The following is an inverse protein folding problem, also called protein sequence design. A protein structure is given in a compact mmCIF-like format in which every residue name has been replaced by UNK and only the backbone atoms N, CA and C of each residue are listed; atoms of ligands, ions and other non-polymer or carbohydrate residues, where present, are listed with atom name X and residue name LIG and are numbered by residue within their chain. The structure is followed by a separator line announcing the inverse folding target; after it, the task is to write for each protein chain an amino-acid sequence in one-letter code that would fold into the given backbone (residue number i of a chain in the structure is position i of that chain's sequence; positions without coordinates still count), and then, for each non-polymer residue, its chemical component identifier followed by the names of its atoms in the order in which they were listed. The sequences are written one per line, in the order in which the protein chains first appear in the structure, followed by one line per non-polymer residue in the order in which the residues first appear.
data_IF_384588870848
#
_entry.id   IF_384588870848
#
_cell.length_a   1.000
_cell.length_b   1.000
_cell.length_c   1.000
_cell.angle_alpha   90.00
_cell.angle_beta   90.00
_cell.angle_gamma   90.00
#
_symmetry.space_group_name_H-M   'P 1'
#
loop_
_entity.id
_entity.type
_entity.pdbx_description
1 polymer ?
#
# COMPACT_ATOMS: atom_id res chain seq x y z
N UNK A 1 -5.35 45.97 5.14
CA UNK A 1 -6.65 44.88 4.61
C UNK A 1 -6.20 44.29 3.82
N UNK A 2 -5.61 42.71 3.90
CA UNK A 2 -5.23 41.99 3.10
C UNK A 2 -5.84 41.09 2.67
N UNK A 3 -6.94 41.15 2.02
CA UNK A 3 -7.96 40.06 0.49
C UNK A 3 -7.13 39.07 0.48
N UNK A 4 -7.23 37.96 1.12
CA UNK A 4 -6.66 36.21 0.42
C UNK A 4 -8.20 36.37 -0.90
N UNK A 5 -7.74 35.51 -1.82
CA UNK A 5 -8.42 34.88 -3.06
C UNK A 5 -8.28 33.84 -2.77
N UNK A 6 -9.29 33.17 -2.61
CA UNK A 6 -9.46 31.28 -2.63
C UNK A 6 -10.15 31.20 -4.51
N UNK A 7 -8.64 30.09 -5.18
CA UNK A 7 -9.11 29.91 -6.53
C UNK A 7 -9.38 28.09 -6.68
N UNK A 8 -10.24 27.65 -7.30
CA UNK A 8 -9.83 26.60 -7.71
C UNK A 8 -8.67 26.31 -8.65
N UNK A 9 -8.32 24.68 -8.26
CA UNK A 9 -6.99 24.33 -8.71
C UNK A 9 -7.21 23.02 -9.06
N UNK A 10 -6.52 22.39 -10.08
CA UNK A 10 -6.75 21.31 -10.43
C UNK A 10 -5.52 20.47 -10.29
N UNK A 11 -5.46 19.32 -9.20
CA UNK A 11 -4.31 18.29 -8.98
C UNK A 11 -4.66 17.18 -9.53
N UNK A 12 -3.35 16.32 -9.40
CA UNK A 12 -3.05 14.76 -10.01
C UNK A 12 -2.49 14.51 -9.09
N UNK A 13 -3.09 13.21 -8.74
CA UNK A 13 -1.70 12.13 -7.77
C UNK A 13 -1.04 11.56 -8.96
N UNK A 14 0.47 11.47 -8.56
CA UNK A 14 1.19 10.22 -9.53
C UNK A 14 1.90 10.02 -8.21
N UNK A 15 2.82 8.69 -8.69
CA UNK A 15 3.65 7.89 -7.66
C UNK A 15 4.65 8.46 -7.71
N UNK A 16 5.31 8.60 -6.63
CA UNK A 16 6.73 8.90 -6.66
C UNK A 16 7.66 7.93 -6.91
N UNK A 17 8.57 8.47 -8.19
CA UNK A 17 9.51 7.68 -8.83
C UNK A 17 10.51 7.37 -8.14
N UNK A 18 10.75 7.85 -7.05
CA UNK A 18 11.64 7.36 -6.08
C UNK A 18 11.57 6.03 -5.12
N UNK A 19 10.28 5.93 -4.85
CA UNK A 19 9.60 4.85 -4.27
C UNK A 19 9.88 3.89 -4.42
N UNK A 20 10.49 2.62 -4.36
CA UNK A 20 9.68 1.42 -4.87
C UNK A 20 8.51 1.01 -3.94
N UNK A 21 7.38 0.49 -4.36
CA UNK A 21 6.28 0.20 -3.31
C UNK A 21 6.47 -1.11 -3.08
N UNK A 22 5.95 -1.83 -1.97
CA UNK A 22 6.10 -2.15 -1.11
C UNK A 22 4.65 -2.98 -1.03
N UNK A 23 4.79 -4.65 -1.26
CA UNK A 23 3.96 -5.77 -1.11
C UNK A 23 3.59 -6.02 0.57
N UNK A 24 2.12 -5.91 0.71
CA UNK A 24 1.96 -6.29 2.27
C UNK A 24 0.80 -7.33 2.17
N UNK A 25 0.73 -8.05 3.32
CA UNK A 25 -0.07 -8.60 3.43
C UNK A 25 -0.86 -9.43 4.84
N UNK A 26 -1.85 -9.35 5.19
CA UNK A 26 -2.31 -9.93 6.49
C UNK A 26 -3.18 -11.33 6.68
N UNK A 27 -3.46 -12.06 7.71
CA UNK A 27 -4.30 -13.15 7.91
C UNK A 27 -5.56 -13.15 7.84
N UNK A 28 -6.48 -13.27 7.22
CA UNK A 28 -7.73 -12.76 7.60
C UNK A 28 -8.81 -13.53 8.23
N UNK A 29 -7.91 -14.77 8.97
CA UNK A 29 -8.58 -15.43 10.09
C UNK A 29 -8.57 -14.63 11.24
N UNK A 30 -10.14 -15.19 11.82
CA UNK A 30 -10.44 -14.57 13.07
C UNK A 30 -9.54 -14.27 14.22
N UNK A 31 -9.13 -13.12 15.01
CA UNK A 31 -7.81 -13.52 16.27
C UNK A 31 -6.33 -13.79 15.58
N UNK A 32 -6.19 -14.01 14.04
CA UNK A 32 -4.77 -14.39 14.12
C UNK A 32 -3.72 -13.64 14.20
N UNK A 33 -3.91 -12.26 13.41
CA UNK A 33 -3.23 -11.03 13.80
C UNK A 33 -1.37 -11.36 12.97
N UNK A 34 -1.47 -12.14 12.17
CA UNK A 34 -0.44 -12.50 11.60
C UNK A 34 -0.30 -11.46 10.34
N UNK A 35 0.62 -10.62 9.97
CA UNK A 35 1.18 -10.35 8.95
C UNK A 35 2.63 -10.48 8.20
N UNK A 36 2.66 -10.70 6.68
CA UNK A 36 4.17 -10.83 5.86
C UNK A 36 4.97 -9.96 6.46
N UNK A 37 6.15 -9.75 6.39
CA UNK A 37 6.88 -8.61 6.42
C UNK A 37 7.06 -8.05 5.26
N UNK A 38 6.65 -6.75 5.04
CA UNK A 38 6.61 -5.95 3.70
C UNK A 38 8.00 -6.36 2.80
N UNK A 39 7.81 -6.47 1.59
CA UNK A 39 8.67 -6.44 0.39
C UNK A 39 8.30 -6.19 -0.80
N UNK A 40 9.10 -5.72 -1.61
CA UNK A 40 8.67 -5.43 -3.44
C UNK A 40 8.54 -6.51 -3.86
N UNK A 41 9.34 -7.64 -3.58
CA UNK A 41 8.83 -9.03 -4.37
C UNK A 41 7.69 -9.61 -3.88
N UNK A 42 6.90 -9.78 -4.60
CA UNK A 42 5.13 -10.21 -4.27
C UNK A 42 5.40 -11.28 -4.05
N UNK A 43 6.61 -12.36 -4.83
CA UNK A 43 6.48 -13.86 -4.73
C UNK A 43 7.27 -14.02 -2.78
N UNK A 44 7.77 -13.24 -2.80
CA UNK A 44 8.03 -13.62 -1.42
C UNK A 44 7.23 -13.05 -0.27
N UNK A 45 6.21 -12.49 -0.78
CA UNK A 45 5.11 -12.13 0.37
C UNK A 45 4.56 -13.56 0.46
N UNK A 46 3.92 -13.79 -0.78
CA UNK A 46 3.18 -15.05 -1.12
C UNK A 46 3.53 -16.23 -0.55
N UNK A 47 5.09 -16.84 -0.50
CA UNK A 47 5.63 -17.90 0.24
C UNK A 47 5.67 -17.14 1.31
N UNK A 48 5.67 -15.62 2.03
CA UNK A 48 5.30 -16.00 3.68
C UNK A 48 3.81 -16.91 3.81
N UNK A 49 2.87 -16.17 3.32
CA UNK A 49 1.25 -15.98 3.22
C UNK A 49 1.02 -18.02 3.15
N UNK A 50 2.01 -18.95 2.15
CA UNK A 50 1.74 -20.34 2.10
C UNK A 50 2.38 -20.86 3.08
N UNK A 51 3.55 -20.36 3.83
CA UNK A 51 4.02 -20.67 4.83
C UNK A 51 3.35 -21.09 5.85
N UNK A 52 2.31 -19.81 5.98
CA UNK A 52 1.67 -19.38 6.89
C UNK A 52 0.60 -19.84 7.17
N UNK A 53 0.04 -20.72 6.19
CA UNK A 53 -1.01 -21.65 6.08
C UNK A 53 -0.69 -22.70 6.12
N UNK A 54 0.62 -23.70 5.79
CA UNK A 54 0.92 -24.11 5.89
C UNK A 54 1.27 -25.01 7.27
N UNK A 55 1.66 -23.97 8.30
CA UNK A 55 1.44 -24.19 9.53
C UNK A 55 0.66 -23.85 10.46
N UNK A 56 -0.52 -23.39 9.80
CA UNK A 56 -1.66 -22.92 10.77
C UNK A 56 -3.22 -23.42 9.93
N UNK A 57 -3.60 -24.70 9.89
CA UNK A 57 -5.31 -25.24 9.35
C UNK A 57 -6.06 -24.23 9.25
N UNK A 58 -6.44 -23.64 8.16
CA UNK A 58 -7.92 -22.77 8.12
C UNK A 58 -7.46 -21.44 7.94
N UNK A 59 -6.21 -20.88 7.77
CA UNK A 59 -5.80 -19.73 7.39
C UNK A 59 -4.80 -19.49 6.24
N UNK A 60 -6.24 -20.06 5.46
CA UNK A 60 -6.09 -19.56 4.01
C UNK A 60 -6.28 -18.17 3.16
N UNK A 61 -6.74 -17.43 3.39
CA UNK A 61 -7.15 -15.92 3.26
C UNK A 61 -6.34 -15.24 3.95
N UNK A 62 -6.03 -14.13 2.61
CA UNK A 62 -5.39 -12.80 3.30
C UNK A 62 -6.08 -11.68 2.34
N UNK A 63 -5.47 -10.76 3.16
CA UNK A 63 -5.44 -9.46 2.52
C UNK A 63 -4.14 -9.07 2.19
N UNK A 64 -4.51 -8.15 0.62
CA UNK A 64 -2.83 -8.28 -0.01
C UNK A 64 -3.13 -6.90 -0.67
N UNK A 65 -2.13 -6.04 0.01
CA UNK A 65 -1.97 -4.36 -0.60
C UNK A 65 -0.77 -3.98 -1.40
N UNK A 66 -0.92 -3.08 -1.94
CA UNK A 66 0.53 -2.90 -2.45
C UNK A 66 0.87 -0.90 -1.88
N UNK A 67 1.79 -1.17 -1.31
CA UNK A 67 1.94 0.46 -0.43
C UNK A 67 2.93 0.71 -1.31
N UNK A 68 2.62 2.58 -2.01
CA UNK A 68 3.77 3.35 -2.87
C UNK A 68 3.61 5.04 -1.57
N UNK A 69 4.35 5.91 -2.39
CA UNK A 69 4.44 7.57 -1.98
C UNK A 69 3.67 7.79 -2.84
N UNK A 70 2.44 8.33 -2.45
CA UNK A 70 1.59 9.62 -3.84
C UNK A 70 2.28 11.01 -3.40
N UNK A 71 2.05 11.36 -4.62
CA UNK A 71 2.76 12.38 -4.88
C UNK A 71 1.63 13.30 -5.40
N UNK A 72 1.48 14.65 -4.94
CA UNK A 72 0.07 15.56 -5.47
C UNK A 72 0.73 16.83 -6.04
N UNK A 73 0.35 16.64 -7.42
CA UNK A 73 0.87 17.95 -8.08
C UNK A 73 -0.42 18.94 -8.53
N UNK A 74 -0.01 20.33 -8.64
CA UNK A 74 -1.18 21.00 -8.78
C UNK A 74 -0.77 20.99 -11.06
N UNK A 75 -2.10 20.65 -11.26
CA UNK A 75 -1.95 20.38 -13.11
C UNK A 75 -1.45 21.36 -13.63
N UNK A 76 -1.13 22.73 -13.56
CA UNK A 76 -1.20 24.01 -13.58
C UNK A 76 0.43 24.99 -13.66
N UNK A 77 1.29 23.85 -12.85
CA UNK A 77 2.59 24.25 -12.73
C UNK A 77 3.82 24.03 -13.44
N UNK A 78 4.23 24.74 -14.22
CA UNK A 78 5.32 24.82 -14.87
C UNK A 78 6.28 23.87 -14.53
#
# INVERSE_FOLDING_TARGET
MTRSVIRYAEHRIVRDPECTPSTVASCLYEGCGWAAVPGPDVAEVDRQCMKHTGLHAGHGRFLRGFEDIALVHRVDAP
#
